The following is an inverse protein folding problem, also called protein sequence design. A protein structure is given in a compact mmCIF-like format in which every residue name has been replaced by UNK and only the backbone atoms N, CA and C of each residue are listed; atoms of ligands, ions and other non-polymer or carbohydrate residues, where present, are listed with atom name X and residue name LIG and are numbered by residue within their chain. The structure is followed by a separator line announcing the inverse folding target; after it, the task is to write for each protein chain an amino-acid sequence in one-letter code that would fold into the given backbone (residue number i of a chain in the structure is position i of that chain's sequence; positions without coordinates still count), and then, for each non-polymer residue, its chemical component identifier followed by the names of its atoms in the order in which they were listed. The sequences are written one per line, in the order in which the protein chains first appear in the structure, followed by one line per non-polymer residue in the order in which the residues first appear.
data_IF_000045158870
#
_entry.id   IF_000045158870
#
_cell.length_a   1.000
_cell.length_b   1.000
_cell.length_c   1.000
_cell.angle_alpha   90.00
_cell.angle_beta   90.00
_cell.angle_gamma   90.00
#
_symmetry.space_group_name_H-M   'P 1'
#
loop_
_entity.id
_entity.type
_entity.pdbx_description
1 polymer ?
#
# COMPACT_ATOMS: atom_id res chain seq x y z
N UNK A 1 9.67 25.30 15.84
CA UNK A 1 8.48 25.52 16.24
C UNK A 1 8.14 25.03 17.74
N UNK A 2 7.50 25.68 18.73
CA UNK A 2 7.02 24.60 19.63
C UNK A 2 6.22 23.18 19.55
N UNK A 3 6.99 22.30 20.28
CA UNK A 3 5.88 21.29 20.39
C UNK A 3 4.71 20.77 21.12
N UNK A 4 3.93 20.48 20.71
CA UNK A 4 2.43 20.12 20.74
C UNK A 4 2.68 18.92 21.58
N UNK A 5 2.25 19.11 22.91
CA UNK A 5 2.20 17.36 23.39
C UNK A 5 0.40 16.81 23.72
N UNK A 6 0.52 16.09 23.57
CA UNK A 6 -1.34 15.51 23.49
C UNK A 6 -1.36 14.42 24.95
N UNK A 7 -1.99 14.42 25.59
CA UNK A 7 -2.29 13.63 26.64
C UNK A 7 -3.77 12.40 26.59
N UNK A 8 -3.68 11.67 27.47
CA UNK A 8 -5.02 11.08 27.29
C UNK A 8 -6.43 11.35 27.50
N UNK A 9 -6.42 12.99 28.33
CA UNK A 9 -7.80 13.43 28.13
C UNK A 9 -8.03 14.37 27.19
N UNK A 10 -6.72 15.04 26.47
CA UNK A 10 -7.05 15.71 25.00
C UNK A 10 -7.80 14.86 24.02
N UNK A 11 -6.97 13.43 24.02
CA UNK A 11 -7.38 12.16 22.97
C UNK A 11 -9.29 12.10 23.38
N UNK A 12 -9.42 12.26 25.01
CA UNK A 12 -11.03 11.81 25.12
C UNK A 12 -11.89 12.91 24.79
N UNK A 13 -11.45 14.37 25.10
CA UNK A 13 -11.92 15.44 24.55
C UNK A 13 -12.34 15.29 23.28
N UNK A 14 -11.10 15.56 22.59
CA UNK A 14 -11.66 14.95 21.33
C UNK A 14 -12.29 14.24 20.67
N UNK A 15 -12.57 12.86 20.65
CA UNK A 15 -13.70 12.06 20.42
C UNK A 15 -15.18 12.40 21.22
N UNK A 16 -15.42 13.18 22.46
CA UNK A 16 -16.27 13.43 22.54
C UNK A 16 -16.85 14.34 21.86
N UNK A 17 -16.30 15.87 20.93
CA UNK A 17 -16.14 16.29 19.86
C UNK A 17 -16.52 15.67 18.58
N UNK A 18 -16.50 14.49 18.41
CA UNK A 18 -17.09 13.77 17.25
C UNK A 18 -15.59 13.55 16.29
N UNK A 19 -14.61 13.80 16.95
CA UNK A 19 -13.10 13.83 16.65
C UNK A 19 -12.94 12.38 15.96
N UNK A 20 -12.62 12.34 14.53
CA UNK A 20 -12.05 10.69 14.31
C UNK A 20 -10.80 10.24 14.04
N UNK A 21 -10.65 11.77 13.75
CA UNK A 21 -9.20 11.02 13.10
C UNK A 21 -7.93 12.48 13.28
N UNK A 22 -6.98 12.30 14.17
CA UNK A 22 -5.55 12.98 14.38
C UNK A 22 -4.40 12.84 13.17
N UNK A 23 -3.90 14.49 12.88
CA UNK A 23 -2.78 13.94 11.98
C UNK A 23 -1.55 14.56 12.99
N UNK A 24 -0.77 13.42 12.92
CA UNK A 24 0.27 13.36 13.83
C UNK A 24 1.38 13.88 13.04
N UNK A 25 1.94 15.43 13.74
CA UNK A 25 3.51 15.67 12.77
C UNK A 25 4.58 15.27 13.78
N UNK A 26 5.35 15.64 12.87
CA UNK A 26 7.03 15.90 14.11
C UNK A 26 6.53 16.98 15.40
N UNK A 27 5.92 17.79 15.18
CA UNK A 27 6.22 18.77 16.49
C UNK A 27 4.60 17.63 17.17
N UNK A 28 4.07 16.97 16.98
CA UNK A 28 2.84 16.53 17.59
C UNK A 28 3.94 15.03 18.62
N UNK A 29 3.32 15.42 20.11
CA UNK A 29 4.12 14.15 20.83
C UNK A 29 2.98 13.61 21.52
N UNK A 30 2.35 12.36 21.58
CA UNK A 30 1.71 11.93 22.11
C UNK A 30 2.49 10.65 23.42
N UNK A 31 1.72 11.10 24.32
CA UNK A 31 2.04 9.85 25.32
C UNK A 31 1.67 8.41 25.29
N UNK A 32 1.97 7.31 25.84
CA UNK A 32 1.52 6.37 25.67
C UNK A 32 0.10 6.16 25.52
N UNK A 33 -0.74 6.65 26.83
CA UNK A 33 -1.49 6.48 26.96
C UNK A 33 -2.99 7.41 26.42
N UNK A 34 -2.42 8.28 25.72
CA UNK A 34 -2.57 9.04 24.86
C UNK A 34 -3.31 8.19 23.49
N UNK A 35 -2.00 7.60 22.89
CA UNK A 35 -2.33 6.66 21.89
C UNK A 35 -3.33 5.43 21.78
N UNK A 36 -3.00 4.92 23.06
CA UNK A 36 -3.92 3.71 23.63
C UNK A 36 -5.33 4.41 23.68
N UNK A 37 -5.36 5.27 24.15
CA UNK A 37 -6.78 6.00 24.37
C UNK A 37 -7.48 6.45 22.49
N UNK A 38 -6.40 6.73 21.93
CA UNK A 38 -7.46 7.04 20.36
C UNK A 38 -7.03 5.56 19.87
N UNK A 39 -6.57 4.96 20.11
CA UNK A 39 -6.88 3.29 19.43
C UNK A 39 -8.30 2.46 19.92
N UNK A 40 -8.36 2.75 21.16
CA UNK A 40 -9.65 2.61 22.11
C UNK A 40 -10.82 2.77 21.61
N UNK A 41 -10.58 4.85 21.29
CA UNK A 41 -12.19 5.13 20.73
C UNK A 41 -12.30 5.48 19.51
N UNK A 42 -11.38 4.86 18.71
CA UNK A 42 -11.49 4.92 17.68
C UNK A 42 -10.70 6.37 16.54
N UNK A 43 -10.18 6.88 17.20
CA UNK A 43 -9.44 8.06 16.49
C UNK A 43 -7.98 7.54 15.95
N UNK A 44 -8.24 7.57 15.02
CA UNK A 44 -6.83 7.20 13.35
C UNK A 44 -6.31 8.44 13.41
N UNK A 45 -4.81 8.15 14.04
CA UNK A 45 -3.63 8.76 13.89
C UNK A 45 -2.93 8.79 12.46
N UNK A 46 -3.40 9.36 11.68
CA UNK A 46 -2.72 9.57 10.48
C UNK A 46 -1.19 10.63 10.60
N UNK A 47 -0.18 9.53 9.92
CA UNK A 47 1.02 10.23 9.98
C UNK A 47 1.30 10.50 8.79
N UNK A 48 1.34 12.04 8.83
CA UNK A 48 2.10 12.58 7.54
C UNK A 48 3.34 12.02 6.84
N UNK A 49 2.94 11.19 5.73
CA UNK A 49 4.52 10.70 5.11
C UNK A 49 4.65 12.02 4.46
N UNK A 50 6.30 12.59 4.22
CA UNK A 50 6.22 13.75 3.49
C UNK A 50 6.27 12.60 2.03
N UNK A 51 5.53 14.37 1.20
CA UNK A 51 6.38 13.95 -0.36
C UNK A 51 7.05 12.66 -0.82
N UNK A 52 6.79 12.03 -1.32
CA UNK A 52 7.89 11.29 -2.69
C UNK A 52 8.60 12.22 -2.87
N UNK A 53 9.72 12.90 -3.17
CA UNK A 53 10.45 13.78 -3.79
C UNK A 53 10.28 13.23 -5.69
N UNK A 54 10.03 14.05 -6.00
CA UNK A 54 9.62 13.77 -7.69
C UNK A 54 11.17 13.12 -8.62
N UNK A 55 10.93 11.79 -8.73
CA UNK A 55 11.81 10.81 -9.25
C UNK A 55 11.98 11.80 -10.68
N UNK A 56 13.29 12.88 -10.44
CA UNK A 56 13.70 12.88 -11.90
C UNK A 56 13.85 11.94 -12.99
N UNK A 57 13.65 11.65 -14.28
CA UNK A 57 13.89 10.75 -14.95
C UNK A 57 15.23 11.43 -15.73
N UNK A 58 16.37 10.49 -15.24
CA UNK A 58 17.42 10.62 -16.34
C UNK A 58 17.78 10.25 -17.34
N UNK A 59 16.85 11.17 -18.20
CA UNK A 59 17.34 11.51 -19.73
C UNK A 59 18.86 11.39 -19.91
N UNK A 60 19.65 11.14 -19.74
CA UNK A 60 21.10 11.05 -20.99
C UNK A 60 21.56 9.12 -21.22
N UNK A 61 20.85 8.64 -22.02
CA UNK A 61 21.79 7.85 -22.97
C UNK A 61 23.14 8.21 -23.02
N UNK A 62 23.85 8.29 -21.85
CA UNK A 62 25.38 8.04 -22.87
C UNK A 62 25.91 6.79 -22.08
N UNK A 63 25.87 5.54 -22.69
CA UNK A 63 27.01 4.37 -22.09
C UNK A 63 28.10 4.63 -22.32
N UNK A 64 28.59 4.64 -21.42
CA UNK A 64 29.87 4.50 -20.92
C UNK A 64 30.24 2.87 -20.92
N UNK A 65 31.72 2.75 -22.11
CA UNK A 65 31.95 1.78 -22.24
C UNK A 65 33.42 1.87 -21.24
N UNK A 66 33.71 1.59 -20.63
CA UNK A 66 35.15 0.51 -19.76
C UNK A 66 35.04 0.49 -18.50
N UNK A 67 34.22 -0.97 -18.35
CA UNK A 67 35.23 -1.51 -17.55
C UNK A 67 35.11 -3.19 -17.65
N UNK A 68 36.20 -3.08 -18.49
CA UNK A 68 36.55 -4.66 -19.51
C UNK A 68 36.91 -5.62 -18.35
N UNK A 69 36.33 -6.74 -18.58
CA UNK A 69 37.03 -8.19 -17.74
C UNK A 69 36.78 -9.19 -19.12
N UNK A 70 37.32 -9.96 -19.74
CA UNK A 70 37.58 -11.00 -20.88
C UNK A 70 36.51 -12.31 -20.51
N UNK A 71 36.43 -12.43 -22.17
CA UNK A 71 35.79 -13.53 -22.71
C UNK A 71 36.00 -14.88 -21.87
N UNK A 72 35.01 -15.74 -21.64
CA UNK A 72 35.34 -16.88 -21.71
C UNK A 72 33.98 -17.61 -22.29
N UNK A 73 34.74 -18.25 -23.61
CA UNK A 73 33.78 -18.83 -24.73
C UNK A 73 32.58 -20.35 -23.93
N UNK A 74 31.65 -20.29 -24.36
CA UNK A 74 31.13 -21.63 -23.64
C UNK A 74 29.19 -21.21 -24.22
N UNK A 75 29.36 -21.81 -25.72
CA UNK A 75 27.85 -21.75 -25.64
C UNK A 75 27.01 -22.61 -24.76
N UNK A 76 25.67 -21.94 -24.93
CA UNK A 76 24.61 -23.15 -25.32
C UNK A 76 23.08 -22.31 -25.22
N UNK A 77 22.39 -21.68 -25.88
CA UNK A 77 21.14 -22.42 -26.06
C UNK A 77 19.93 -21.31 -24.97
N UNK A 78 18.66 -20.50 -26.07
CA UNK A 78 17.59 -20.61 -25.86
C UNK A 78 16.94 -19.29 -26.41
N UNK A 79 16.59 -19.30 -28.01
CA UNK A 79 15.38 -19.78 -29.04
C UNK A 79 14.54 -18.76 -27.96
N UNK A 80 14.67 -17.73 -28.23
CA UNK A 80 13.23 -16.55 -28.48
C UNK A 80 12.55 -16.72 -29.57
N UNK A 81 11.53 -17.77 -29.78
CA UNK A 81 10.54 -17.48 -30.85
C UNK A 81 9.31 -17.83 -29.99
N UNK A 82 8.66 -17.25 -29.57
CA UNK A 82 7.17 -17.59 -29.47
C UNK A 82 6.59 -15.60 -29.73
N UNK A 83 5.97 -15.61 -31.06
CA UNK A 83 4.94 -14.78 -30.47
C UNK A 83 3.61 -14.56 -29.75
N UNK A 84 3.41 -13.69 -29.02
CA UNK A 84 2.14 -13.48 -28.72
C UNK A 84 2.46 -11.95 -27.98
N UNK A 85 1.74 -10.72 -28.71
CA UNK A 85 0.62 -10.18 -28.89
C UNK A 85 -0.59 -10.94 -28.34
N UNK A 86 -0.46 -9.72 -27.15
CA UNK A 86 -1.69 -9.48 -25.79
C UNK A 86 -1.97 -8.20 -25.83
N UNK A 87 -3.07 -7.97 -26.37
CA UNK A 87 -3.62 -6.64 -26.13
C UNK A 87 -3.76 -6.28 -24.64
N UNK A 88 -3.99 -4.73 -24.47
CA UNK A 88 -4.17 -4.32 -23.06
C UNK A 88 -5.60 -5.09 -22.93
N UNK A 89 -6.13 -5.82 -22.40
CA UNK A 89 -7.21 -6.86 -22.22
C UNK A 89 -7.72 -5.39 -20.95
N UNK A 90 -8.98 -5.04 -20.67
CA UNK A 90 -9.73 -4.63 -19.98
C UNK A 90 -10.23 -5.21 -18.45
N UNK A 91 -9.79 -4.99 -17.35
CA UNK A 91 -9.59 -5.76 -16.17
C UNK A 91 -10.96 -6.22 -16.05
N UNK A 92 -11.03 -7.41 -16.29
CA UNK A 92 -12.26 -8.15 -16.11
C UNK A 92 -12.69 -8.48 -14.50
N UNK A 93 -14.00 -8.08 -13.90
CA UNK A 93 -13.89 -8.41 -12.45
C UNK A 93 -13.39 -9.43 -11.93
N UNK A 94 -13.57 -10.68 -12.64
CA UNK A 94 -12.72 -11.74 -12.11
C UNK A 94 -10.77 -11.62 -12.17
N UNK A 95 -10.23 -10.65 -12.79
CA UNK A 95 -8.81 -9.96 -12.79
C UNK A 95 -8.88 -9.40 -11.11
N UNK A 96 -9.57 -8.62 -10.77
CA UNK A 96 -9.71 -7.57 -9.70
C UNK A 96 -10.13 -8.58 -8.71
N UNK A 97 -10.84 -9.46 -8.42
CA UNK A 97 -11.33 -10.38 -7.34
C UNK A 97 -9.98 -11.08 -7.49
N UNK A 98 -8.87 -11.61 -8.42
CA UNK A 98 -7.41 -11.95 -7.98
C UNK A 98 -6.32 -11.79 -7.22
N UNK A 99 -6.55 -10.16 -7.86
CA UNK A 99 -5.59 -9.32 -7.10
C UNK A 99 -5.76 -8.53 -5.27
N UNK A 100 -6.71 -9.00 -5.62
CA UNK A 100 -7.93 -8.70 -4.24
C UNK A 100 -6.76 -9.99 -2.95
N UNK A 101 -7.48 -11.30 -3.50
CA UNK A 101 -7.50 -12.42 -2.89
C UNK A 101 -6.31 -12.68 -2.56
N UNK A 102 -5.09 -12.50 -3.75
CA UNK A 102 -3.54 -12.70 -3.48
C UNK A 102 -3.22 -11.97 -2.50
N UNK A 103 -3.45 -10.33 -2.57
CA UNK A 103 -3.09 -9.38 -1.30
C UNK A 103 -3.80 -9.75 -0.19
N UNK A 104 -5.03 -9.81 -0.27
CA UNK A 104 -5.21 -10.35 1.62
C UNK A 104 -4.36 -11.43 1.69
N UNK A 105 -4.09 -12.69 1.49
CA UNK A 105 -3.36 -14.24 1.51
C UNK A 105 -2.08 -13.32 2.07
N UNK A 106 -1.82 -12.78 0.85
CA UNK A 106 -0.58 -12.73 1.25
C UNK A 106 0.11 -11.73 3.02
N UNK A 107 -1.07 -10.80 3.40
CA UNK A 107 -1.14 -9.72 4.18
C UNK A 107 -1.97 -10.64 5.89
N UNK A 108 -2.85 -11.67 5.46
CA UNK A 108 -3.18 -12.17 6.15
C UNK A 108 -3.15 -13.77 6.67
N UNK A 109 -2.39 -14.31 5.80
CA UNK A 109 -1.70 -15.76 6.19
C UNK A 109 -2.68 -16.51 5.99
N UNK A 110 -2.23 -17.69 7.03
CA UNK A 110 -3.19 -19.25 7.22
C UNK A 110 -4.40 -18.43 8.16
N UNK A 111 -4.45 -17.07 8.67
CA UNK A 111 -4.96 -17.16 9.68
C UNK A 111 -6.94 -17.32 9.48
N UNK A 112 -7.05 -17.02 8.03
CA UNK A 112 -8.67 -17.21 8.34
C UNK A 112 -8.85 -18.41 6.90
N UNK A 113 -10.02 -18.68 7.18
CA UNK A 113 -10.87 -19.77 6.37
C UNK A 113 -11.30 -19.33 4.29
N UNK A 114 -10.45 -19.68 3.57
CA UNK A 114 -10.00 -19.43 2.22
C UNK A 114 -11.83 -19.31 1.72
N UNK A 115 -12.72 -20.58 1.68
CA UNK A 115 -13.94 -20.01 1.43
C UNK A 115 -14.37 -18.85 1.91
N UNK A 116 -14.28 -18.35 3.67
CA UNK A 116 -15.10 -17.06 4.11
C UNK A 116 -14.24 -16.11 3.21
N UNK A 117 -13.01 -16.13 2.74
CA UNK A 117 -12.11 -15.05 2.58
C UNK A 117 -13.26 -14.74 1.10
N UNK A 118 -13.39 -15.53 0.02
CA UNK A 118 -13.54 -15.34 -1.45
C UNK A 118 -15.17 -15.05 -1.03
N UNK A 119 -15.84 -15.15 -0.13
CA UNK A 119 -17.37 -15.17 -0.07
C UNK A 119 -16.81 -13.17 0.17
N UNK A 120 -16.57 -12.72 1.04
CA UNK A 120 -16.06 -11.68 1.50
C UNK A 120 -15.74 -10.44 0.52
N UNK A 121 -15.18 -10.86 -0.38
CA UNK A 121 -14.37 -10.50 -1.59
C UNK A 121 -15.34 -10.41 -2.40
N UNK A 122 -15.99 -10.94 -2.98
CA UNK A 122 -16.80 -11.23 -3.71
C UNK A 122 -18.56 -10.22 -3.62
N UNK A 123 -18.72 -10.26 -2.32
CA UNK A 123 -19.90 -8.87 -2.11
C UNK A 123 -19.52 -8.04 -1.43
N UNK A 124 -18.24 -7.70 -1.50
CA UNK A 124 -17.34 -5.94 -1.39
C UNK A 124 -17.62 -5.39 -2.65
N UNK A 125 -17.00 -6.33 -3.67
CA UNK A 125 -16.74 -6.24 -4.87
C UNK A 125 -18.48 -5.76 -5.55
N UNK A 126 -19.18 -6.78 -5.37
CA UNK A 126 -20.56 -6.05 -6.00
C UNK A 126 -21.11 -5.08 -4.97
N UNK A 127 -20.89 -4.44 -3.92
CA UNK A 127 -20.77 -3.52 -2.63
C UNK A 127 -20.05 -2.23 -4.01
N UNK A 128 -19.19 -2.38 -4.24
CA UNK A 128 -18.33 -0.81 -4.77
C UNK A 128 -18.88 -0.84 -6.06
N UNK A 129 -19.52 -2.05 -6.89
CA UNK A 129 -19.85 -1.74 -7.94
C UNK A 129 -21.52 -0.65 -8.05
N UNK A 130 -22.16 -1.28 -7.40
CA UNK A 130 -23.43 -0.37 -6.80
C UNK A 130 -23.39 1.20 -6.03
N UNK A 131 -22.21 1.55 -5.49
CA UNK A 131 -21.63 2.62 -4.71
C UNK A 131 -20.90 3.72 -6.02
N UNK A 132 -20.67 3.29 -6.98
CA UNK A 132 -20.35 3.98 -8.46
C UNK A 132 -21.03 4.23 -9.11
N UNK A 133 -22.37 4.38 -8.45
CA UNK A 133 -23.57 4.90 -10.25
C UNK A 133 -24.56 5.70 -9.40
#
# INVERSE_FOLDING_TARGET
MPKTFYTERDIEDMAKRGVISLAVDDDIVLTDLARDKAMRLGIELLREQPPSAPERPYITKLTSPSASQPPSDGAAQQQISAAAQALPNKPSGDDLFQRVHKAVAARLGDSVDPKLLETIIRRVLQNVDVSTR
#
